data_IF_713178562335
#
_entry.id   IF_713178562335
#
_cell.length_a   1.000
_cell.length_b   1.000
_cell.length_c   1.000
_cell.angle_alpha   90.00
_cell.angle_beta   90.00
_cell.angle_gamma   90.00
#
_symmetry.space_group_name_H-M   'P 1'
#
loop_
_entity.id
_entity.type
_entity.pdbx_description
1 polymer ?
#
# COMPACT_ATOMS: atom_id res chain seq x y z
N UNK A 1 -20.06 -23.66 8.67
CA UNK A 1 -20.24 -22.50 8.11
C UNK A 1 -18.71 -21.76 7.79
N UNK A 2 -18.04 -21.18 8.82
CA UNK A 2 -16.80 -20.38 8.79
C UNK A 2 -15.84 -21.46 8.36
N UNK A 3 -15.50 -22.46 8.82
CA UNK A 3 -14.71 -23.57 8.12
C UNK A 3 -14.23 -23.88 6.74
N UNK A 4 -15.81 -24.17 6.67
CA UNK A 4 -16.30 -23.86 5.01
C UNK A 4 -16.17 -23.26 3.85
N UNK A 5 -16.60 -22.24 4.72
CA UNK A 5 -15.85 -20.86 3.59
C UNK A 5 -14.27 -21.00 4.02
N UNK A 6 -13.46 -21.18 4.76
CA UNK A 6 -12.01 -21.06 5.08
C UNK A 6 -11.39 -22.61 3.85
N UNK A 7 -12.18 -23.44 3.42
CA UNK A 7 -11.64 -24.35 2.80
C UNK A 7 -12.40 -24.36 1.12
N UNK A 8 -13.01 -23.46 0.57
CA UNK A 8 -13.65 -23.39 -0.35
C UNK A 8 -13.00 -22.21 -1.25
N UNK A 9 -12.74 -22.49 -2.50
CA UNK A 9 -12.07 -21.42 -3.17
C UNK A 9 -12.16 -20.08 -3.52
N UNK A 10 -13.65 -19.83 -3.11
CA UNK A 10 -13.80 -17.93 -3.03
C UNK A 10 -12.73 -17.79 -1.52
N UNK A 11 -12.89 -18.51 -0.79
CA UNK A 11 -12.24 -18.03 0.48
C UNK A 11 -10.65 -17.84 0.48
N UNK A 12 -9.77 -19.32 -0.56
CA UNK A 12 -8.26 -18.98 -0.89
C UNK A 12 -8.05 -17.81 -1.68
N UNK A 13 -9.30 -17.18 -2.26
CA UNK A 13 -9.17 -16.14 -3.03
C UNK A 13 -9.28 -14.79 -2.30
N UNK A 14 -9.88 -14.79 -1.60
CA UNK A 14 -10.38 -13.98 -0.51
C UNK A 14 -8.97 -13.19 0.29
N UNK A 15 -8.51 -14.49 0.94
CA UNK A 15 -7.11 -14.49 1.68
C UNK A 15 -5.73 -14.32 0.87
N UNK A 16 -6.00 -14.39 -0.46
CA UNK A 16 -4.52 -14.26 -0.90
C UNK A 16 -4.58 -12.30 -1.31
N UNK A 17 -5.98 -12.01 -1.73
CA UNK A 17 -6.38 -10.85 -2.12
C UNK A 17 -5.94 -9.84 -0.68
N UNK A 18 -6.86 -10.11 0.14
CA UNK A 18 -6.77 -9.31 1.65
C UNK A 18 -4.95 -9.30 2.10
N UNK A 19 -4.19 -10.45 1.47
CA UNK A 19 -2.49 -10.53 2.19
C UNK A 19 -1.95 -9.46 0.99
N UNK A 20 -2.02 -9.10 -0.17
CA UNK A 20 -1.67 -7.87 -1.19
C UNK A 20 -1.77 -6.88 -0.26
N UNK A 21 -3.35 -6.62 -0.04
CA UNK A 21 -3.63 -5.31 0.76
C UNK A 21 -2.87 -4.72 2.38
N UNK A 22 -2.66 -5.93 3.25
CA UNK A 22 -2.12 -5.84 4.77
C UNK A 22 -0.86 -5.63 4.17
N UNK A 23 -0.39 -6.17 3.40
CA UNK A 23 1.58 -6.22 2.54
C UNK A 23 1.42 -4.78 2.48
N UNK A 24 0.49 -4.05 1.50
CA UNK A 24 1.01 -3.00 1.25
C UNK A 24 0.78 -1.75 2.29
N UNK A 25 -0.20 -2.28 3.53
CA UNK A 25 -0.38 -1.56 4.28
C UNK A 25 1.05 -1.46 5.68
N UNK A 26 1.49 -2.48 5.56
CA UNK A 26 2.78 -2.94 6.29
C UNK A 26 4.06 -1.95 5.56
N UNK A 27 3.85 -1.93 4.06
CA UNK A 27 4.68 -1.13 3.65
C UNK A 27 4.67 0.74 3.75
N UNK A 28 3.78 0.84 3.88
CA UNK A 28 3.15 2.26 4.11
C UNK A 28 3.29 2.34 5.70
N UNK A 29 3.44 1.93 6.58
CA UNK A 29 3.87 2.37 7.72
C UNK A 29 5.12 2.08 7.50
N UNK A 30 5.93 1.33 7.24
CA UNK A 30 7.46 1.13 7.35
C UNK A 30 8.38 2.59 6.53
N UNK A 31 7.69 2.76 5.15
CA UNK A 31 8.16 3.83 4.54
C UNK A 31 8.13 5.29 5.11
N UNK A 32 6.37 5.66 4.86
CA UNK A 32 6.05 6.50 5.13
C UNK A 32 5.75 6.95 7.12
N UNK A 33 6.29 5.59 7.82
CA UNK A 33 6.51 6.16 9.11
C UNK A 33 4.84 6.27 9.27
N UNK A 34 3.76 5.68 8.90
CA UNK A 34 2.47 6.11 8.70
C UNK A 34 1.75 5.41 10.26
N UNK A 35 2.55 5.55 11.09
CA UNK A 35 2.62 4.87 12.65
C UNK A 35 0.61 5.52 13.30
N UNK A 36 0.68 6.80 12.94
CA UNK A 36 -0.64 7.44 13.65
C UNK A 36 -1.25 8.45 12.67
N UNK A 37 -2.62 8.20 12.59
CA UNK A 37 -3.14 9.30 11.40
C UNK A 37 -3.17 10.68 12.45
N UNK A 38 -3.04 11.42 11.53
CA UNK A 38 -2.29 12.89 11.79
C UNK A 38 -3.78 13.61 10.95
N UNK A 39 -4.15 13.32 10.39
CA UNK A 39 -5.88 13.81 9.76
C UNK A 39 -6.95 13.22 10.77
N UNK A 40 -7.77 14.66 11.75
CA UNK A 40 -8.58 14.16 12.53
C UNK A 40 -10.36 13.39 11.73
N UNK A 41 -10.75 12.69 12.29
CA UNK A 41 -12.07 11.83 12.05
C UNK A 41 -12.25 11.08 10.94
N UNK A 42 -13.45 10.20 10.42
CA UNK A 42 -12.98 9.06 9.08
C UNK A 42 -13.01 10.22 7.52
N UNK A 43 -13.10 11.54 7.54
CA UNK A 43 -12.12 12.11 6.31
C UNK A 43 -10.82 12.38 6.24
N UNK A 44 -10.29 12.85 7.43
CA UNK A 44 -9.00 12.50 7.91
C UNK A 44 -8.05 11.46 7.50
N UNK A 45 -8.67 10.70 7.69
CA UNK A 45 -8.40 8.96 7.59
C UNK A 45 -8.62 8.45 6.59
N UNK A 46 -9.63 9.05 5.65
CA UNK A 46 -9.42 8.87 4.55
C UNK A 46 -8.66 9.70 3.32
N UNK A 47 -8.38 10.85 3.93
CA UNK A 47 -7.18 11.20 2.92
C UNK A 47 -6.18 10.89 3.34
N UNK A 48 -5.38 10.56 4.41
CA UNK A 48 -4.38 10.20 4.70
C UNK A 48 -3.97 9.06 4.28
N UNK A 49 -4.73 7.99 4.28
CA UNK A 49 -4.91 6.63 3.37
C UNK A 49 -4.73 7.31 1.84
N UNK A 50 -4.87 7.70 1.27
CA UNK A 50 -4.98 8.31 -0.20
C UNK A 50 -3.65 9.05 -0.59
N UNK A 51 -3.09 9.74 0.20
CA UNK A 51 -2.08 10.57 -0.06
C UNK A 51 -0.49 10.01 0.12
N UNK A 52 -0.92 8.94 1.03
CA UNK A 52 0.05 7.92 1.51
C UNK A 52 0.18 6.56 0.50
N UNK A 53 -1.05 6.50 -0.19
CA UNK A 53 -0.76 5.53 -1.40
C UNK A 53 -0.25 6.34 -2.46
N UNK A 54 -0.41 7.63 -2.66
CA UNK A 54 0.14 8.32 -3.37
C UNK A 54 1.66 8.70 -3.82
N UNK A 55 1.91 8.96 -2.64
CA UNK A 55 3.15 9.20 -2.12
C UNK A 55 3.98 7.78 -2.50
N UNK A 56 3.80 6.54 -2.40
CA UNK A 56 4.50 5.28 -2.56
C UNK A 56 4.18 5.03 -4.08
N UNK A 57 2.87 5.81 -4.75
CA UNK A 57 3.08 5.12 -6.25
C UNK A 57 4.55 5.88 -7.14
N UNK A 58 4.03 7.25 -6.34
CA UNK A 58 5.54 8.20 -7.02
C UNK A 58 7.09 7.63 -6.69
N UNK A 59 7.02 6.83 -5.09
CA UNK A 59 8.35 6.59 -5.41
C UNK A 59 8.49 5.14 -5.90
N UNK A 60 7.33 4.48 -6.26
CA UNK A 60 7.41 3.30 -7.47
C UNK A 60 7.56 3.56 -8.89
N UNK A 61 7.43 4.80 -9.20
CA UNK A 61 7.44 5.18 -10.75
C UNK A 61 8.96 6.11 -10.64
N UNK A 62 9.32 6.35 -9.80
CA UNK A 62 10.88 7.29 -9.33
C UNK A 62 11.81 6.17 -9.78
N UNK A 63 11.26 4.77 -9.49
CA UNK A 63 12.57 3.91 -9.93
C UNK A 63 12.36 3.37 -11.30
N UNK A 64 11.40 3.44 -11.47
CA UNK A 64 11.36 3.09 -13.04
C UNK A 64 11.94 3.92 -14.11
N UNK A 65 12.16 5.38 -13.33
CA UNK A 65 12.38 6.43 -14.69
C UNK A 65 14.00 6.09 -14.73
N UNK A 66 14.61 6.08 -15.40
CA UNK A 66 16.16 5.69 -16.15
C UNK A 66 16.92 7.08 -15.14
N UNK A 67 18.24 7.46 -14.15
CA UNK A 67 18.68 8.52 -14.27
C UNK A 67 19.11 8.83 -15.54
N UNK A 68 19.09 9.53 -16.10
CA UNK A 68 19.98 10.23 -17.15
C UNK A 68 21.83 10.68 -16.73
N UNK A 69 22.61 10.24 -17.63
CA UNK A 69 23.84 9.94 -17.15
C UNK A 69 24.46 11.36 -17.67
N UNK A 70 25.38 11.83 -16.91
CA UNK A 70 25.81 13.33 -17.04
C UNK A 70 26.69 13.13 -18.05
N UNK A 71 26.81 13.76 -19.02
CA UNK A 71 27.34 14.42 -19.96
C UNK A 71 28.81 14.44 -19.62
N UNK A 72 29.85 13.36 -20.18
CA UNK A 72 31.24 14.15 -19.55
C UNK A 72 31.55 15.37 -20.21
N UNK A 73 32.39 15.87 -19.48
CA UNK A 73 32.89 17.53 -19.79
C UNK A 73 34.01 17.83 -21.43
#
# INVERSE_FOLDING_TARGET
>A
MARDIARSEEGKTSRRERKKVEMLFAHLKRILKLDRLRLRGPNGAKDEFHLAAAAQNLKKLAKIIPVPQPSPA
#
